data_IF_245828311000
#
_entry.id   IF_245828311000
#
_cell.length_a   1.000
_cell.length_b   1.000
_cell.length_c   1.000
_cell.angle_alpha   90.00
_cell.angle_beta   90.00
_cell.angle_gamma   90.00
#
_symmetry.space_group_name_H-M   'P 1'
#
loop_
_entity.id
_entity.type
_entity.pdbx_description
1 polymer ?
#
# COMPACT_ATOMS: atom_id res chain seq x y z
N UNK A 1 25.70 -15.08 0.75
CA UNK A 1 24.18 -14.81 0.10
C UNK A 1 24.19 -13.64 -0.74
N UNK A 2 23.93 -13.80 -1.74
CA UNK A 2 23.96 -12.06 -2.80
C UNK A 2 23.03 -10.95 -1.65
N UNK A 3 23.68 -10.07 -1.44
CA UNK A 3 23.27 -8.63 -1.06
C UNK A 3 22.34 -7.62 -1.47
N UNK A 4 21.74 -9.21 -2.80
CA UNK A 4 20.74 -7.95 -3.50
C UNK A 4 19.49 -7.55 -2.79
N UNK A 5 19.11 -6.88 -3.20
CA UNK A 5 17.52 -6.28 -2.68
C UNK A 5 16.79 -6.25 -3.86
N UNK A 6 15.57 -6.57 -4.02
CA UNK A 6 14.84 -6.45 -5.02
C UNK A 6 13.65 -5.72 -4.64
N UNK A 7 13.43 -4.68 -5.64
CA UNK A 7 12.30 -3.83 -5.76
C UNK A 7 11.13 -4.22 -6.61
N UNK A 8 10.06 -4.41 -5.91
CA UNK A 8 8.59 -4.23 -6.63
C UNK A 8 7.75 -3.64 -6.17
N UNK A 9 7.12 -3.09 -7.76
CA UNK A 9 6.06 -1.79 -6.99
C UNK A 9 5.18 -2.08 -6.55
N UNK A 10 4.11 -1.98 -5.57
CA UNK A 10 3.18 -2.08 -5.48
C UNK A 10 2.36 -1.39 -5.28
N UNK A 11 0.81 -1.41 -5.91
CA UNK A 11 -0.32 -0.59 -5.89
C UNK A 11 -1.72 -0.61 -5.56
N UNK A 12 -1.36 0.06 -3.96
CA UNK A 12 -3.11 0.17 -3.71
C UNK A 12 -4.01 1.07 -3.81
N UNK A 13 -5.28 0.34 -3.87
CA UNK A 13 -6.17 0.49 -4.39
C UNK A 13 -7.52 0.91 -3.16
N UNK A 14 -7.52 2.40 -2.77
CA UNK A 14 -8.29 2.52 -1.78
C UNK A 14 -10.24 3.18 -2.53
N UNK A 15 -10.86 2.18 -1.93
CA UNK A 15 -12.13 2.86 -1.86
C UNK A 15 -13.29 2.87 -1.08
N UNK A 16 -14.22 3.73 -0.72
CA UNK A 16 -15.34 3.68 0.13
C UNK A 16 -14.88 4.75 1.30
N UNK A 17 -13.44 4.90 1.37
CA UNK A 17 -13.33 5.90 2.57
C UNK A 17 -13.75 7.25 2.68
N UNK A 18 -14.52 7.88 4.15
CA UNK A 18 -14.88 8.37 3.93
C UNK A 18 -14.14 9.60 5.16
N UNK A 19 -14.87 10.67 5.31
CA UNK A 19 -13.73 11.92 6.09
C UNK A 19 -13.48 11.35 7.20
N UNK A 20 -12.45 11.45 7.81
CA UNK A 20 -11.77 11.24 9.16
C UNK A 20 -11.71 9.37 9.47
N UNK A 21 -11.62 8.90 8.42
CA UNK A 21 -11.32 7.81 8.40
C UNK A 21 -9.86 7.15 8.52
N UNK A 22 -9.21 6.34 8.84
CA UNK A 22 -8.12 5.58 8.93
C UNK A 22 -8.13 4.34 7.98
N UNK A 23 -6.90 4.62 6.91
CA UNK A 23 -6.59 2.98 6.22
C UNK A 23 -5.11 2.43 6.27
N UNK A 24 -5.44 1.28 7.20
CA UNK A 24 -3.64 0.57 7.25
C UNK A 24 -3.82 -0.33 6.70
N UNK A 25 -2.35 -0.62 5.82
CA UNK A 25 -2.09 -1.77 5.27
C UNK A 25 -1.09 -2.47 5.88
N UNK A 26 -0.69 -3.51 6.29
CA UNK A 26 0.13 -4.31 7.12
C UNK A 26 0.59 -5.36 6.40
N UNK A 27 1.78 -5.21 6.47
CA UNK A 27 2.73 -6.48 5.92
C UNK A 27 2.57 -7.60 6.78
N UNK A 28 3.28 -8.50 7.07
CA UNK A 28 3.18 -9.80 8.06
C UNK A 28 4.81 -9.54 8.49
N UNK A 29 4.56 -10.02 10.11
CA UNK A 29 5.45 -9.66 10.72
C UNK A 29 5.86 -10.79 10.50
N UNK A 30 6.64 -11.30 9.06
CA UNK A 30 7.28 -12.75 9.64
C UNK A 30 9.10 -12.71 9.56
N UNK A 31 9.55 -13.34 10.06
CA UNK A 31 10.96 -13.15 10.04
C UNK A 31 11.36 -13.37 8.78
N UNK A 32 10.81 -12.34 8.05
CA UNK A 32 11.11 -12.47 6.04
C UNK A 32 11.37 -11.25 6.13
N UNK A 33 12.54 -10.83 5.23
CA UNK A 33 13.12 -9.98 4.70
C UNK A 33 12.99 -8.66 3.80
N UNK A 34 11.63 -8.91 3.69
CA UNK A 34 10.31 -8.04 3.14
C UNK A 34 10.09 -6.86 3.86
N UNK A 35 10.04 -5.69 3.43
CA UNK A 35 9.48 -4.57 3.92
C UNK A 35 8.76 -3.24 3.19
N UNK A 36 8.39 -2.40 3.37
CA UNK A 36 7.60 -1.28 3.10
C UNK A 36 9.07 -0.43 2.56
N UNK A 37 9.03 0.24 1.35
CA UNK A 37 10.01 1.00 0.61
C UNK A 37 8.87 2.30 -0.10
N UNK A 38 10.13 3.90 -0.38
CA UNK A 38 10.06 4.19 -1.46
C UNK A 38 10.12 4.13 -2.57
N UNK A 39 11.10 2.85 -3.09
CA UNK A 39 12.03 2.64 -3.77
C UNK A 39 12.91 2.68 -4.01
N UNK A 40 13.95 2.00 -5.38
CA UNK A 40 15.30 2.43 -4.90
C UNK A 40 15.74 3.25 -5.47
N UNK A 41 17.30 3.87 -5.00
CA UNK A 41 17.62 5.18 -5.12
C UNK A 41 17.87 5.71 -6.85
N UNK A 42 18.00 4.68 -7.67
CA UNK A 42 19.03 4.54 -8.95
C UNK A 42 17.60 5.20 -9.83
N UNK A 43 16.50 4.87 -9.19
CA UNK A 43 15.02 4.98 -10.21
C UNK A 43 14.47 6.69 -10.29
N UNK A 44 14.67 7.09 -11.57
CA UNK A 44 13.48 8.48 -11.72
C UNK A 44 12.34 8.21 -11.51
N UNK A 45 11.57 7.27 -10.96
CA UNK A 45 10.02 7.28 -10.84
C UNK A 45 9.73 6.46 -9.22
N UNK A 46 11.09 6.47 -9.10
CA UNK A 46 10.82 6.49 -7.05
C UNK A 46 10.15 7.35 -6.72
N UNK A 47 9.49 6.51 -5.70
CA UNK A 47 8.69 7.66 -4.75
C UNK A 47 7.31 6.93 -4.21
N UNK A 48 6.39 8.12 -3.76
CA UNK A 48 5.51 7.58 -3.68
C UNK A 48 4.57 8.61 -3.77
N UNK A 49 3.61 7.95 -5.07
CA UNK A 49 2.25 8.28 -5.58
C UNK A 49 1.05 8.17 -5.00
N UNK A 50 0.13 9.21 -5.02
CA UNK A 50 -1.22 8.92 -4.37
C UNK A 50 -1.95 10.15 -5.23
N UNK A 51 -2.76 9.20 -5.75
CA UNK A 51 -3.58 9.81 -7.24
C UNK A 51 -5.00 9.54 -6.76
N UNK A 52 -6.34 10.66 -6.47
CA UNK A 52 -7.41 10.46 -6.30
C UNK A 52 -8.12 10.65 -7.97
N UNK A 53 -9.39 10.35 -8.53
CA UNK A 53 -9.97 10.60 -9.67
C UNK A 53 -10.18 12.09 -10.03
N UNK A 54 -10.09 12.25 -10.95
CA UNK A 54 -10.10 13.70 -11.73
C UNK A 54 -11.14 14.38 -11.39
N UNK A 55 -10.89 15.84 -10.72
CA UNK A 55 -11.90 16.38 -10.00
C UNK A 55 -12.29 16.11 -8.23
N UNK A 56 -12.04 15.02 -8.20
CA UNK A 56 -11.99 14.49 -6.64
C UNK A 56 -10.51 15.44 -5.56
N UNK A 57 -11.18 15.62 -4.36
CA UNK A 57 -10.35 16.09 -3.55
C UNK A 57 -10.04 15.26 -2.79
N UNK A 58 -9.21 14.48 -2.31
CA UNK A 58 -8.56 13.06 -1.49
C UNK A 58 -8.14 14.47 -0.13
N UNK A 59 -9.26 14.39 0.91
CA UNK A 59 -8.67 14.85 2.34
C UNK A 59 -8.16 14.52 3.17
N UNK A 60 -6.28 14.60 2.94
CA UNK A 60 -5.38 13.95 3.21
C UNK A 60 -5.08 14.66 4.51
N UNK A 61 -5.06 13.84 6.14
CA UNK A 61 -4.30 14.78 7.01
C UNK A 61 -3.28 14.34 7.39
N UNK A 62 -3.05 12.69 7.34
CA UNK A 62 -1.13 12.59 7.17
C UNK A 62 -1.02 11.33 6.74
N UNK A 63 0.31 10.98 5.51
CA UNK A 63 0.30 9.68 5.17
C UNK A 63 1.85 9.61 6.13
N UNK A 64 1.91 7.90 6.82
CA UNK A 64 3.04 7.28 6.86
C UNK A 64 3.69 5.72 6.48
N UNK A 65 4.42 5.94 6.46
CA UNK A 65 4.83 4.51 5.95
C UNK A 65 6.16 4.30 7.26
N UNK A 66 6.32 2.78 7.51
CA UNK A 66 7.27 2.30 7.88
C UNK A 66 7.37 0.68 7.70
N UNK A 67 8.75 -0.14 7.62
CA UNK A 67 8.94 -1.35 6.94
C UNK A 67 7.87 -1.90 7.48
N UNK A 68 6.92 -2.44 8.22
CA UNK A 68 5.73 -3.19 8.14
C UNK A 68 4.41 -2.20 7.75
N UNK A 69 4.08 -1.51 7.81
CA UNK A 69 3.16 -1.03 7.33
C UNK A 69 2.82 0.94 6.62
N UNK A 70 1.89 0.91 6.00
CA UNK A 70 1.26 2.44 5.01
C UNK A 70 -0.15 2.77 5.91
N UNK A 71 0.34 3.90 6.39
CA UNK A 71 -1.35 4.88 7.01
C UNK A 71 -1.52 5.47 6.56
N UNK A 72 -2.51 5.93 6.08
CA UNK A 72 -3.47 7.00 5.46
C UNK A 72 -4.39 7.58 6.48
N UNK A 73 -4.50 8.64 6.97
CA UNK A 73 -5.94 9.31 7.59
C UNK A 73 -6.15 10.41 6.93
N UNK A 74 -7.80 9.98 6.65
CA UNK A 74 -8.46 11.20 6.14
C UNK A 74 -8.86 12.65 6.93
N UNK A 75 -8.88 13.55 6.76
CA UNK A 75 -9.44 14.76 7.71
C UNK A 75 -10.60 14.46 8.06
N UNK A 76 -11.48 14.91 9.33
CA UNK A 76 -12.99 15.18 9.81
C UNK A 76 -13.55 15.96 8.49
N UNK A 77 -12.81 16.84 8.53
CA UNK A 77 -13.08 18.92 8.18
C UNK A 77 -14.08 18.36 6.57
N UNK A 78 -13.71 17.36 5.87
CA UNK A 78 -14.37 17.57 4.66
C UNK A 78 -15.53 17.25 4.61
N UNK A 79 -16.35 17.84 3.40
CA UNK A 79 -17.37 17.90 3.32
C UNK A 79 -17.87 17.13 1.96
N UNK A 80 -17.06 16.29 1.63
CA UNK A 80 -17.22 15.57 0.21
C UNK A 80 -18.08 14.23 0.88
N UNK A 81 -18.56 13.13 0.08
CA UNK A 81 -19.02 12.07 0.16
C UNK A 81 -17.49 10.94 0.41
N UNK A 82 -17.72 9.72 -0.24
CA UNK A 82 -16.90 8.56 -0.18
C UNK A 82 -15.91 9.21 -1.39
N UNK A 83 -14.47 9.23 -0.77
CA UNK A 83 -13.55 8.95 -1.85
C UNK A 83 -12.92 7.23 -2.39
N UNK A 84 -12.29 7.73 -3.75
CA UNK A 84 -11.68 6.35 -4.27
C UNK A 84 -10.31 6.99 -4.41
N UNK A 85 -9.23 6.58 -4.10
CA UNK A 85 -7.75 6.77 -4.96
C UNK A 85 -6.75 5.83 -4.47
N UNK A 86 -5.86 5.79 -5.38
CA UNK A 86 -4.79 4.87 -5.49
C UNK A 86 -3.16 5.53 -4.56
N UNK A 87 -2.66 4.76 -4.31
CA UNK A 87 -1.22 4.77 -3.80
C UNK A 87 -0.18 3.80 -4.17
N UNK A 88 0.78 4.26 -5.15
CA UNK A 88 1.80 3.58 -5.52
C UNK A 88 3.12 3.80 -4.73
N UNK A 89 3.32 2.65 -4.22
CA UNK A 89 4.78 2.71 -3.50
C UNK A 89 5.83 1.59 -3.89
N UNK A 90 6.89 1.02 -3.32
CA UNK A 90 7.17 -0.18 -3.38
C UNK A 90 7.30 -1.11 -2.26
N UNK A 91 7.76 -2.25 -2.37
CA UNK A 91 8.32 -3.43 -1.54
C UNK A 91 9.51 -3.60 -1.75
N UNK A 92 10.56 -3.77 -0.64
CA UNK A 92 11.96 -4.43 -1.01
C UNK A 92 11.95 -5.91 -0.23
N UNK A 93 12.80 -6.69 -1.32
CA UNK A 93 13.31 -8.00 -0.19
C UNK A 93 14.57 -8.33 -0.98
N UNK A 94 14.93 -9.49 0.10
CA UNK A 94 16.11 -9.44 -0.50
C UNK A 94 15.92 -10.71 -1.47
N UNK A 95 16.62 -10.71 -2.33
CA UNK A 95 16.94 -12.18 -3.43
C UNK A 95 16.05 -13.47 -3.12
N UNK A 96 15.29 -13.86 -3.75
CA UNK A 96 14.99 -15.62 -3.24
C UNK A 96 13.76 -15.44 -2.52
N UNK A 97 13.12 -14.30 -2.16
CA UNK A 97 11.95 -14.37 -1.52
C UNK A 97 10.62 -14.49 -2.85
N UNK A 98 10.15 -15.20 -2.34
CA UNK A 98 8.87 -15.91 -3.31
C UNK A 98 7.44 -15.69 -2.91
N UNK A 99 6.90 -15.34 -1.54
CA UNK A 99 5.77 -14.89 -1.32
C UNK A 99 6.11 -13.53 -0.41
N UNK A 100 5.11 -12.75 -0.24
CA UNK A 100 4.64 -11.82 1.37
C UNK A 100 3.25 -11.94 1.31
N UNK A 101 2.46 -11.49 2.90
CA UNK A 101 1.03 -11.84 2.92
C UNK A 101 1.09 -9.98 3.72
N UNK A 102 -0.18 -9.33 2.77
CA UNK A 102 -0.78 -8.27 3.11
C UNK A 102 -2.39 -8.38 4.22
N UNK A 103 -2.57 -7.40 5.44
CA UNK A 103 -3.95 -7.38 5.54
C UNK A 103 -4.02 -6.23 5.85
N UNK A 104 -5.22 -5.70 5.80
CA UNK A 104 -6.09 -4.36 5.99
C UNK A 104 -6.37 -4.14 7.38
N UNK A 105 -5.99 -2.88 8.10
CA UNK A 105 -6.39 -2.69 9.31
C UNK A 105 -7.28 -1.51 9.34
N UNK A 106 -7.72 -1.27 8.03
CA UNK A 106 -8.44 0.22 7.80
C UNK A 106 -9.75 0.21 8.58
N UNK A 107 -10.76 0.96 8.51
CA UNK A 107 -11.83 1.34 9.39
C UNK A 107 -12.93 1.01 8.58
N UNK A 108 -13.83 0.06 9.23
CA UNK A 108 -15.21 -0.21 8.67
C UNK A 108 -15.68 0.32 7.40
N UNK A 109 -15.87 -0.41 6.60
CA UNK A 109 -16.59 0.14 4.85
C UNK A 109 -15.51 0.26 4.00
N UNK A 110 -14.12 0.71 4.26
CA UNK A 110 -12.91 0.78 3.52
C UNK A 110 -12.63 -0.80 3.07
N UNK A 111 -12.36 -0.57 1.65
CA UNK A 111 -12.27 -1.58 0.55
C UNK A 111 -10.53 -1.24 0.15
N UNK A 112 -9.51 -2.39 0.45
CA UNK A 112 -8.07 -1.66 -0.37
C UNK A 112 -8.32 -2.87 -1.15
N UNK A 113 -7.49 -2.72 -2.44
CA UNK A 113 -7.07 -3.71 -3.04
C UNK A 113 -5.77 -3.30 -3.00
N UNK A 114 -4.92 -4.49 -4.05
CA UNK A 114 -3.27 -4.57 -4.16
C UNK A 114 -2.96 -5.19 -5.11
N UNK A 115 -1.97 -4.57 -6.19
CA UNK A 115 -1.71 -4.78 -6.96
C UNK A 115 -0.33 -5.10 -7.45
N UNK A 116 0.51 -5.97 -7.26
CA UNK A 116 2.20 -6.18 -7.58
C UNK A 116 2.48 -6.69 -8.56
N UNK A 117 3.56 -5.34 -9.32
CA UNK A 117 4.52 -5.42 -10.83
C UNK A 117 3.42 -5.71 -11.67
N UNK A 118 2.35 -4.80 -11.84
CA UNK A 118 1.32 -5.29 -12.59
C UNK A 118 0.48 -6.67 -12.40
N UNK A 119 0.32 -7.12 -11.61
CA UNK A 119 -0.48 -8.33 -11.41
C UNK A 119 -2.00 -7.70 -11.23
N UNK A 120 -3.11 -8.72 -11.35
CA UNK A 120 -4.41 -8.37 -11.21
C UNK A 120 -4.24 -8.16 -9.88
N UNK A 121 -5.69 -7.05 -9.27
CA UNK A 121 -5.70 -6.38 -8.26
C UNK A 121 -6.51 -7.53 -7.41
N UNK A 122 -6.28 -7.47 -6.14
CA UNK A 122 -6.57 -8.95 -5.38
C UNK A 122 -7.16 -8.15 -3.80
N UNK A 123 -7.85 -8.52 -2.90
CA UNK A 123 -8.09 -7.93 -1.70
C UNK A 123 -7.54 -8.13 -0.63
N UNK A 124 -7.20 -7.09 -0.07
CA UNK A 124 -6.71 -6.89 1.18
C UNK A 124 -7.41 -7.05 2.25
N UNK A 125 -7.90 -8.40 2.69
CA UNK A 125 -8.96 -8.20 3.92
C UNK A 125 -8.09 -8.88 5.31
N UNK A 126 -8.94 -8.19 6.33
CA UNK A 126 -8.43 -8.11 7.88
C UNK A 126 -7.68 -9.50 8.28
N UNK A 127 -7.81 -10.39 7.64
CA UNK A 127 -6.59 -11.89 7.52
C UNK A 127 -5.72 -11.44 6.70
N UNK A 128 -4.08 -12.04 6.80
CA UNK A 128 -3.85 -12.22 5.61
C UNK A 128 -3.83 -12.74 4.64
N UNK A 129 -3.58 -11.87 3.75
CA UNK A 129 -3.59 -12.75 2.10
C UNK A 129 -1.86 -12.88 1.81
N UNK A 130 -1.96 -13.75 1.44
CA UNK A 130 -0.48 -13.85 0.36
C UNK A 130 -0.56 -13.99 -0.72
N UNK A 131 0.72 -12.62 -1.49
CA UNK A 131 0.67 -12.39 -2.79
C UNK A 131 2.15 -12.96 -2.89
N UNK A 132 2.14 -13.68 -4.48
CA UNK A 132 3.35 -14.10 -5.00
C UNK A 132 4.08 -12.94 -5.04
N UNK A 133 5.80 -12.95 -5.38
CA UNK A 133 6.91 -12.18 -5.12
C UNK A 133 7.12 -12.79 -6.69
N UNK A 134 6.96 -12.42 -7.64
CA UNK A 134 7.45 -13.00 -9.40
C UNK A 134 7.87 -11.54 -9.56
N UNK A 135 9.59 -11.42 -9.29
CA UNK A 135 10.32 -10.82 -9.42
C UNK A 135 10.69 -10.11 -11.35
#
# INVERSE_FOLDING_TARGET
>A
MSDTNVYQQVQLQVSNAVPGQQIVVELAEQSSPVAWSSGPDSERSSGIFIQTSPGAILPLSSFSTSATQVVVNTSSTASQGSVSFSIRLYLVAQAGIQTFSLRSRSDVGVMVLASISGSPLQAVNATFTTFPWSP
#
